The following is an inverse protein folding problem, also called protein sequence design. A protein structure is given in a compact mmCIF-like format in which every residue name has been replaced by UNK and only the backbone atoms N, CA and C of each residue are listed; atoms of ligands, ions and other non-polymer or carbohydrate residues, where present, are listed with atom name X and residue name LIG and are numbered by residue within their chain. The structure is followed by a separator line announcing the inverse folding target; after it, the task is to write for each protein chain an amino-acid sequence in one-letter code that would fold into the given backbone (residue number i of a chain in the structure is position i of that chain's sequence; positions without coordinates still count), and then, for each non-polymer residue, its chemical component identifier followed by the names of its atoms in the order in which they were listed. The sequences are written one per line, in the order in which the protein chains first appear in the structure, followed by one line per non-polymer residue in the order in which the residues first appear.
data_IF_174902060338
#
_entry.id   IF_174902060338
#
_cell.length_a   1.000
_cell.length_b   1.000
_cell.length_c   1.000
_cell.angle_alpha   90.00
_cell.angle_beta   90.00
_cell.angle_gamma   90.00
#
_symmetry.space_group_name_H-M   'P 1'
#
loop_
_entity.id
_entity.type
_entity.pdbx_description
1 polymer ?
#
# COMPACT_ATOMS: atom_id res chain seq x y z
N UNK A 1 -17.34 5.49 -7.11
CA UNK A 1 -15.93 5.83 -7.20
C UNK A 1 -15.23 4.24 -6.26
N UNK A 2 -15.09 3.56 -5.42
CA UNK A 2 -14.88 2.08 -5.42
C UNK A 2 -16.03 1.06 -6.05
N UNK A 3 -17.14 1.29 -6.96
CA UNK A 3 -18.04 0.55 -7.46
C UNK A 3 -16.95 0.30 -8.64
N UNK A 4 -16.83 1.79 -9.52
CA UNK A 4 -16.08 1.84 -10.65
C UNK A 4 -14.50 0.82 -10.73
N UNK A 5 -14.21 0.61 -9.19
CA UNK A 5 -13.31 -0.42 -9.34
C UNK A 5 -13.42 -1.33 -8.75
N UNK A 6 -14.64 -1.91 -8.40
CA UNK A 6 -15.02 -3.13 -8.70
C UNK A 6 -15.28 -3.77 -9.88
N UNK A 7 -15.73 -2.83 -10.87
CA UNK A 7 -16.32 -3.06 -12.34
C UNK A 7 -15.40 -3.38 -13.11
N UNK A 8 -14.03 -2.91 -12.74
CA UNK A 8 -12.66 -3.36 -13.50
C UNK A 8 -11.82 -4.24 -12.57
N UNK A 9 -12.24 -4.75 -11.89
CA UNK A 9 -11.45 -6.37 -11.08
C UNK A 9 -11.94 -7.24 -11.41
N UNK A 10 -13.63 -7.31 -11.21
CA UNK A 10 -14.47 -8.18 -11.67
C UNK A 10 -14.18 -9.26 -12.79
N UNK A 11 -13.70 -8.65 -14.25
CA UNK A 11 -13.57 -9.04 -15.01
C UNK A 11 -12.04 -9.35 -15.27
N UNK A 12 -11.45 -9.01 -14.58
CA UNK A 12 -9.49 -9.87 -14.11
C UNK A 12 -9.34 -10.67 -13.13
N UNK A 13 -10.82 -10.99 -12.66
CA UNK A 13 -10.89 -12.55 -11.54
C UNK A 13 -10.80 -12.37 -10.09
N UNK A 14 -10.49 -10.82 -10.04
CA UNK A 14 -10.96 -10.63 -8.59
C UNK A 14 -12.27 -10.65 -8.15
N UNK A 15 -12.85 -11.49 -7.22
CA UNK A 15 -13.90 -11.32 -6.36
C UNK A 15 -13.47 -10.49 -4.60
N UNK A 16 -14.53 -9.34 -4.64
CA UNK A 16 -14.04 -8.54 -3.19
C UNK A 16 -14.62 -9.49 -1.48
N UNK A 17 -13.60 -8.91 -0.98
CA UNK A 17 -13.57 -10.06 0.30
C UNK A 17 -14.45 -8.97 1.61
N UNK A 18 -14.09 -8.10 1.14
CA UNK A 18 -14.85 -6.93 2.33
C UNK A 18 -14.20 -5.62 2.19
N UNK A 19 -14.92 -5.10 3.27
CA UNK A 19 -13.85 -3.38 3.71
C UNK A 19 -13.42 -3.25 5.12
N UNK A 20 -12.31 -2.58 4.85
CA UNK A 20 -11.67 -2.95 6.50
C UNK A 20 -11.59 -0.72 6.83
N UNK A 21 -10.36 -0.20 7.50
CA UNK A 21 -10.64 1.06 8.07
C UNK A 21 -8.89 0.94 8.46
N UNK A 22 -8.18 1.12 7.53
CA UNK A 22 -6.83 1.69 8.24
C UNK A 22 -6.66 2.98 8.85
N UNK A 23 -5.84 2.80 10.10
CA UNK A 23 -5.96 3.93 11.24
C UNK A 23 -4.38 3.85 11.59
N UNK A 24 -4.12 5.02 10.46
CA UNK A 24 -2.64 5.61 10.29
C UNK A 24 -2.59 6.27 11.70
N UNK A 25 -1.57 6.48 12.74
CA UNK A 25 -1.31 7.11 13.73
C UNK A 25 -1.42 8.27 13.94
N UNK A 26 -2.18 9.14 14.13
CA UNK A 26 -3.03 10.97 14.24
C UNK A 26 -3.12 11.14 13.10
N UNK A 27 -3.71 10.10 12.32
CA UNK A 27 -4.53 10.25 11.17
C UNK A 27 -6.02 9.80 11.37
N UNK A 28 -7.45 10.24 10.52
CA UNK A 28 -8.49 10.12 10.36
C UNK A 28 -8.60 8.83 9.58
N UNK A 29 -9.03 7.84 10.05
CA UNK A 29 -9.52 6.12 9.75
C UNK A 29 -9.66 6.61 7.69
N UNK A 30 -9.11 5.79 7.22
CA UNK A 30 -9.05 5.59 5.50
C UNK A 30 -9.89 4.01 5.45
N UNK A 31 -10.78 4.37 4.97
CA UNK A 31 -11.71 3.77 4.31
C UNK A 31 -10.85 2.89 2.44
N UNK A 32 -10.69 1.42 2.89
CA UNK A 32 -10.47 0.35 2.10
C UNK A 32 -11.08 -0.71 1.48
N UNK A 33 -11.14 -1.33 0.45
CA UNK A 33 -12.05 -2.07 -0.09
C UNK A 33 -11.01 -3.54 -0.16
N UNK A 34 -11.04 -4.66 -0.28
CA UNK A 34 -10.31 -5.95 -0.43
C UNK A 34 -10.98 -7.15 -1.36
N UNK A 35 -10.27 -7.16 -2.24
CA UNK A 35 -10.36 -8.20 -3.26
C UNK A 35 -9.32 -9.40 -2.97
N UNK A 36 -10.12 -10.51 -3.90
CA UNK A 36 -9.35 -11.66 -3.55
C UNK A 36 -8.91 -12.00 -5.05
N UNK A 37 -8.04 -12.41 -5.81
CA UNK A 37 -7.57 -13.55 -6.97
C UNK A 37 -7.17 -14.50 -6.74
N UNK A 38 -8.16 -15.58 -6.25
CA UNK A 38 -8.12 -16.67 -6.00
C UNK A 38 -6.88 -17.57 -6.50
N UNK A 39 -7.27 -17.81 -7.76
CA UNK A 39 -5.85 -18.28 -8.80
C UNK A 39 -4.46 -18.21 -9.06
N UNK A 40 -4.85 -16.32 -8.95
CA UNK A 40 -3.02 -15.71 -8.79
C UNK A 40 -2.65 -15.88 -7.57
N UNK A 41 -3.44 -15.69 -6.09
CA UNK A 41 -3.19 -15.84 -4.80
C UNK A 41 -2.73 -14.78 -4.34
N UNK A 42 -3.90 -13.89 -4.38
CA UNK A 42 -3.28 -12.58 -4.49
C UNK A 42 -4.53 -11.92 -4.09
N UNK A 43 -4.03 -10.73 -2.98
CA UNK A 43 -4.97 -9.72 -3.04
C UNK A 43 -4.66 -8.37 -3.75
N UNK A 44 -6.18 -7.95 -3.85
CA UNK A 44 -5.93 -6.41 -4.35
C UNK A 44 -6.97 -5.18 -2.93
N UNK A 45 -6.53 -4.75 -2.99
CA UNK A 45 -6.62 -2.99 -1.91
C UNK A 45 -6.64 -1.92 -2.60
N UNK A 46 -7.74 -1.58 -2.55
CA UNK A 46 -8.53 0.22 -3.00
C UNK A 46 -8.35 0.84 -2.11
N UNK A 47 -7.86 1.90 -2.09
CA UNK A 47 -7.86 3.13 -0.98
C UNK A 47 -8.35 4.31 -1.98
N UNK A 48 -9.27 5.21 -0.96
CA UNK A 48 -9.50 5.96 -1.71
C UNK A 48 -9.18 7.20 -1.17
N UNK A 49 -8.49 8.33 -2.55
CA UNK A 49 -7.39 9.20 -2.16
C UNK A 49 -7.90 10.36 -3.15
N UNK A 50 -8.75 11.57 -1.79
CA UNK A 50 -9.48 12.58 -2.54
C UNK A 50 -10.31 11.96 -4.03
N UNK A 51 -10.87 12.37 -4.72
CA UNK A 51 -11.27 12.10 -5.94
C UNK A 51 -10.72 10.36 -6.87
N UNK A 52 -9.63 10.11 -6.41
CA UNK A 52 -8.90 9.06 -7.29
C UNK A 52 -8.67 7.94 -6.10
N UNK A 53 -9.16 6.81 -6.93
CA UNK A 53 -7.97 5.30 -6.24
C UNK A 53 -7.63 4.69 -6.79
N UNK A 54 -7.05 4.27 -5.97
CA UNK A 54 -5.41 3.79 -5.54
C UNK A 54 -5.62 2.22 -5.50
N UNK A 55 -4.88 1.49 -6.06
CA UNK A 55 -4.90 -0.03 -6.17
C UNK A 55 -3.37 -0.47 -5.84
N UNK A 56 -3.58 -1.45 -5.05
CA UNK A 56 -1.95 -2.04 -4.06
C UNK A 56 -2.63 -3.85 -3.98
N UNK A 57 -1.54 -4.51 -4.38
CA UNK A 57 -1.83 -5.64 -4.71
C UNK A 57 -0.35 -6.30 -3.77
N UNK A 58 -0.90 -7.43 -3.48
CA UNK A 58 -0.39 -7.74 -2.76
C UNK A 58 0.43 -9.41 -2.81
N UNK A 59 0.89 -10.20 -2.60
CA UNK A 59 0.98 -11.81 -2.25
C UNK A 59 1.66 -12.34 -1.65
N UNK A 60 1.25 -12.65 -0.44
CA UNK A 60 2.53 -13.06 0.73
C UNK A 60 3.02 -14.45 -0.02
N UNK A 61 4.30 -14.67 0.74
CA UNK A 61 5.35 -15.60 0.63
C UNK A 61 5.22 -15.85 2.28
N UNK A 62 5.98 -17.34 1.83
CA UNK A 62 6.31 -18.31 3.62
C UNK A 62 7.83 -17.27 4.01
N UNK A 63 8.30 -17.27 5.29
CA UNK A 63 9.36 -16.58 5.77
C UNK A 63 9.81 -15.46 5.88
N UNK A 64 8.50 -14.57 5.75
CA UNK A 64 8.17 -12.88 6.01
C UNK A 64 8.85 -12.53 4.36
N UNK A 65 8.45 -13.50 3.44
CA UNK A 65 8.59 -12.80 2.05
C UNK A 65 7.30 -11.93 1.07
N UNK A 66 7.50 -11.28 0.49
CA UNK A 66 6.24 -10.36 -0.19
C UNK A 66 6.39 -9.96 -1.35
N UNK A 67 5.54 -10.17 -2.39
CA UNK A 67 5.33 -9.29 -3.42
C UNK A 67 4.42 -8.13 -3.05
N UNK A 68 4.58 -6.94 -3.52
CA UNK A 68 3.65 -5.83 -3.29
C UNK A 68 3.77 -4.45 -4.43
N UNK A 69 3.03 -4.28 -4.89
CA UNK A 69 2.79 -3.71 -6.33
C UNK A 69 1.31 -2.60 -6.49
N UNK A 70 2.09 -1.36 -6.50
CA UNK A 70 1.02 -0.15 -6.48
C UNK A 70 0.39 0.40 -7.88
N UNK A 71 -0.58 0.85 -7.96
CA UNK A 71 -0.61 2.17 -9.18
C UNK A 71 -0.10 3.60 -9.25
N UNK A 72 0.47 3.07 -7.79
CA UNK A 72 0.92 4.98 -7.60
C UNK A 72 2.14 4.75 -7.03
N UNK A 73 3.07 5.78 -6.79
CA UNK A 73 4.29 5.85 -6.17
C UNK A 73 4.64 5.07 -4.88
N UNK A 74 5.27 4.04 -5.01
CA UNK A 74 5.54 3.17 -3.61
C UNK A 74 7.02 3.30 -4.03
N UNK A 75 7.61 3.68 -2.59
CA UNK A 75 9.04 3.82 -2.15
C UNK A 75 9.42 2.35 -2.54
N UNK A 76 10.01 2.25 -3.50
CA UNK A 76 10.72 1.22 -4.43
C UNK A 76 11.82 0.33 -3.25
N UNK A 77 11.51 -1.10 -2.70
CA UNK A 77 12.01 -2.01 -1.51
C UNK A 77 12.28 -2.91 -2.40
N UNK A 78 13.03 -3.49 -3.00
CA UNK A 78 13.30 -4.54 -4.10
C UNK A 78 14.34 -5.22 -3.09
N UNK A 79 14.52 -6.48 -2.85
CA UNK A 79 15.14 -7.36 -1.69
C UNK A 79 15.32 -8.47 -2.78
N UNK A 80 16.01 -8.99 -3.76
CA UNK A 80 16.27 -9.86 -4.57
C UNK A 80 16.37 -11.14 -3.82
N UNK A 81 15.02 -12.10 -4.12
CA UNK A 81 14.82 -13.34 -3.52
C UNK A 81 14.02 -13.14 -1.72
N UNK A 82 13.37 -12.59 -1.90
CA UNK A 82 12.98 -12.13 -0.50
C UNK A 82 11.46 -11.49 -0.64
N UNK A 83 12.02 -10.19 -1.11
CA UNK A 83 10.86 -8.56 -1.19
C UNK A 83 10.65 -8.43 -2.83
N UNK A 84 9.88 -8.04 -3.34
CA UNK A 84 9.86 -7.51 -4.50
C UNK A 84 8.53 -6.55 -4.43
N UNK A 85 9.02 -5.16 -4.25
CA UNK A 85 8.01 -3.95 -3.80
C UNK A 85 8.30 -3.01 -4.69
N UNK A 86 7.12 -2.31 -5.49
CA UNK A 86 7.29 -1.41 -6.21
C UNK A 86 5.88 -0.49 -6.97
N UNK A 87 6.11 0.25 -7.18
CA UNK A 87 5.12 1.65 -7.82
C UNK A 87 5.11 1.51 -9.44
N UNK A 88 3.46 1.29 -10.11
CA UNK A 88 3.73 1.42 -11.44
C UNK A 88 2.85 2.52 -11.74
N UNK A 89 2.74 3.80 -11.37
CA UNK A 89 1.75 5.44 -11.77
C UNK A 89 0.88 5.06 -12.72
N UNK A 90 -0.25 5.78 -12.60
CA UNK A 90 -1.15 5.34 -13.68
C UNK A 90 -1.47 4.49 -14.42
N UNK A 91 -1.11 3.03 -14.02
CA UNK A 91 -1.46 1.38 -14.68
C UNK A 91 -2.96 1.77 -14.66
N UNK A 92 -3.34 0.24 -15.27
CA UNK A 92 -4.58 0.13 -15.36
C UNK A 92 -4.55 -1.22 -14.71
N UNK A 93 -5.60 -1.58 -13.86
CA UNK A 93 -5.55 -2.81 -13.19
C UNK A 93 -5.08 -4.11 -13.88
N UNK A 94 -5.63 -4.36 -15.07
CA UNK A 94 -4.73 -5.32 -16.01
C UNK A 94 -3.69 -5.35 -16.28
N UNK A 95 -2.77 -4.03 -16.90
CA UNK A 95 -1.20 -4.00 -16.42
C UNK A 95 -0.47 -4.07 -15.57
N UNK A 96 -1.34 -3.62 -14.43
CA UNK A 96 -0.75 -3.87 -12.35
C UNK A 96 -0.57 -5.41 -12.20
N UNK A 97 -1.61 -5.93 -12.53
CA UNK A 97 -1.73 -7.48 -12.47
C UNK A 97 -0.59 -8.00 -12.86
N UNK A 98 -0.63 -8.07 -14.01
CA UNK A 98 0.11 -9.00 -15.44
C UNK A 98 1.96 -8.25 -14.83
N UNK A 99 1.84 -7.03 -14.22
CA UNK A 99 3.46 -6.47 -13.70
C UNK A 99 3.43 -7.51 -12.13
N UNK A 100 2.65 -7.38 -11.41
CA UNK A 100 2.79 -8.06 -10.22
C UNK A 100 3.19 -9.43 -10.35
N UNK A 101 2.22 -10.33 -11.48
CA UNK A 101 2.14 -11.65 -11.92
C UNK A 101 4.02 -11.73 -12.28
N UNK A 102 4.26 -11.97 -12.82
CA UNK A 102 5.63 -11.77 -13.23
C UNK A 102 6.92 -11.52 -12.08
N UNK A 103 6.22 -10.70 -10.94
CA UNK A 103 7.31 -10.33 -9.96
C UNK A 103 7.00 -11.84 -8.89
N UNK A 104 5.34 -12.55 -8.65
CA UNK A 104 5.47 -13.72 -8.21
C UNK A 104 6.09 -14.71 -8.35
N UNK A 105 5.88 -14.65 -9.90
CA UNK A 105 6.57 -16.09 -10.88
C UNK A 105 8.41 -15.96 -10.44
N UNK A 106 9.21 -14.69 -10.33
CA UNK A 106 10.55 -14.90 -9.91
C UNK A 106 10.88 -15.05 -8.55
N UNK A 107 9.68 -14.77 -7.37
CA UNK A 107 10.34 -15.18 -6.21
C UNK A 107 9.62 -16.59 -6.25
N UNK A 108 8.90 -17.43 -7.08
CA UNK A 108 8.44 -18.84 -7.41
C UNK A 108 9.48 -19.39 -7.74
N UNK A 109 10.40 -19.22 -8.61
CA UNK A 109 11.79 -19.20 -9.05
C UNK A 109 12.77 -19.68 -8.84
N UNK A 110 12.96 -18.63 -7.19
CA UNK A 110 13.81 -18.70 -6.17
C UNK A 110 13.33 -19.49 -5.12
N UNK A 111 12.70 -20.67 -5.22
CA UNK A 111 12.09 -21.55 -4.39
C UNK A 111 11.32 -21.38 -3.55
N UNK A 112 10.23 -19.73 -3.57
CA UNK A 112 9.47 -19.44 -2.34
C UNK A 112 8.33 -20.16 -2.69
N UNK A 113 7.24 -20.21 -1.75
CA UNK A 113 6.02 -20.86 -1.48
C UNK A 113 4.59 -19.61 -1.46
N UNK A 114 3.92 -19.37 -2.18
CA UNK A 114 2.77 -18.45 -1.48
C UNK A 114 1.70 -19.02 -0.57
N UNK A 115 1.62 -18.46 0.61
CA UNK A 115 0.65 -18.52 1.57
C UNK A 115 -0.47 -18.79 1.08
N UNK A 116 -1.15 -20.40 1.78
CA UNK A 116 -2.50 -20.65 1.63
C UNK A 116 -3.82 -20.27 2.13
N UNK A 117 -3.86 -19.34 3.21
CA UNK A 117 -4.93 -18.34 3.32
C UNK A 117 -5.12 -17.28 2.70
N UNK A 118 -6.29 -17.28 1.88
CA UNK A 118 -6.95 -16.03 1.34
C UNK A 118 -7.71 -15.59 2.26
N UNK A 119 -7.94 -15.69 3.36
CA UNK A 119 -9.11 -14.77 3.82
C UNK A 119 -8.80 -13.49 4.30
N UNK A 120 -9.75 -12.58 4.55
CA UNK A 120 -10.42 -10.92 5.02
C UNK A 120 -8.71 -10.84 6.10
N UNK A 121 -8.62 -11.86 6.91
CA UNK A 121 -8.08 -11.93 7.94
C UNK A 121 -6.60 -12.12 7.57
N UNK A 122 -6.10 -12.83 7.44
CA UNK A 122 -5.08 -13.24 6.38
C UNK A 122 -4.23 -12.43 5.66
N UNK A 123 -5.12 -11.51 5.15
CA UNK A 123 -4.57 -10.35 4.68
C UNK A 123 -4.57 -9.21 5.19
N UNK A 124 -5.26 -9.13 6.56
CA UNK A 124 -4.83 -7.77 7.64
C UNK A 124 -3.54 -8.53 7.95
N UNK A 125 -3.58 -9.58 8.22
CA UNK A 125 -1.81 -10.46 9.02
C UNK A 125 -1.42 -9.98 8.07
N UNK A 126 -0.99 -10.05 7.05
CA UNK A 126 -0.12 -9.76 5.96
C UNK A 126 0.14 -8.38 6.01
N UNK A 127 -0.76 -8.14 5.56
CA UNK A 127 -0.49 -6.62 5.64
C UNK A 127 0.31 -5.67 7.19
N UNK A 128 -0.08 -6.47 8.15
CA UNK A 128 0.46 -5.94 9.28
C UNK A 128 1.96 -6.11 9.57
N UNK A 129 2.04 -7.51 9.13
CA UNK A 129 3.73 -8.19 8.86
C UNK A 129 4.49 -6.98 7.62
N UNK A 130 3.74 -7.38 6.78
CA UNK A 130 4.47 -6.05 6.04
C UNK A 130 5.25 -4.79 6.61
N UNK A 131 4.59 -3.95 7.36
CA UNK A 131 4.45 -2.83 7.96
C UNK A 131 5.40 -3.09 9.74
N UNK A 132 5.47 -3.99 9.52
CA UNK A 132 6.15 -4.53 10.95
C UNK A 132 7.61 -4.62 10.40
N UNK A 133 7.84 -5.15 9.15
CA UNK A 133 9.06 -5.71 8.53
C UNK A 133 9.52 -4.68 7.55
N UNK A 134 9.41 -5.06 6.01
CA UNK A 134 10.29 -4.65 4.80
C UNK A 134 9.07 -2.98 4.53
N UNK A 135 8.28 -2.79 5.15
CA UNK A 135 7.23 -1.87 5.12
C UNK A 135 7.53 -0.46 6.10
N UNK A 136 8.49 -0.89 6.94
CA UNK A 136 8.77 0.26 8.38
C UNK A 136 9.44 1.13 7.86
N UNK A 137 10.28 1.04 6.64
CA UNK A 137 11.36 2.01 6.58
C UNK A 137 10.19 3.29 5.61
N UNK A 138 9.04 2.95 4.41
CA UNK A 138 8.09 3.62 3.75
C UNK A 138 7.33 4.34 5.18
N UNK A 139 7.03 3.70 6.20
CA UNK A 139 6.25 4.22 7.50
C UNK A 139 6.62 5.19 8.25
N UNK A 140 7.97 5.01 8.63
CA UNK A 140 9.12 6.01 8.81
C UNK A 140 9.25 7.67 7.93
N UNK A 141 9.75 6.83 6.84
CA UNK A 141 9.43 8.49 5.74
C UNK A 141 8.78 9.11 5.96
N UNK A 142 7.37 8.15 5.58
CA UNK A 142 6.02 9.01 5.88
C UNK A 142 5.83 9.97 6.79
N UNK A 143 6.53 9.58 8.27
CA UNK A 143 6.17 9.92 9.83
C UNK A 143 7.20 10.99 9.57
N UNK A 144 8.09 11.27 9.03
CA UNK A 144 9.16 12.11 8.75
C UNK A 144 9.16 13.16 7.84
N UNK A 145 8.37 12.91 7.07
CA UNK A 145 8.09 13.78 6.12
C UNK A 145 6.83 14.92 6.53
N UNK A 146 5.79 14.39 7.27
CA UNK A 146 4.82 15.02 8.31
C UNK A 146 5.35 15.68 9.50
N UNK A 147 6.54 15.33 10.40
CA UNK A 147 7.50 16.05 11.43
C UNK A 147 7.95 17.26 10.48
N UNK A 148 8.81 17.06 9.24
CA UNK A 148 8.95 18.44 8.82
C UNK A 148 8.15 19.29 8.15
N UNK A 149 7.19 18.64 8.31
CA UNK A 149 6.47 19.57 7.61
C UNK A 149 5.59 20.44 9.17
N UNK A 150 6.01 19.85 9.83
CA UNK A 150 4.94 20.20 11.45
C UNK A 150 5.95 21.17 11.77
N UNK A 151 6.91 20.79 11.67
CA UNK A 151 8.28 21.83 12.56
C UNK A 151 8.21 23.31 11.17
N UNK A 152 8.29 23.22 10.35
CA UNK A 152 8.35 24.36 9.42
C UNK A 152 7.07 25.44 9.49
N UNK A 153 5.83 24.97 9.60
CA UNK A 153 4.64 25.59 10.56
C UNK A 153 4.87 26.10 11.98
N UNK A 154 5.53 25.17 12.45
CA UNK A 154 5.76 26.11 14.15
C UNK A 154 6.61 27.07 13.43
N UNK A 155 8.28 27.32 13.08
CA UNK A 155 9.03 27.94 12.60
C UNK A 155 8.33 29.24 12.30
N UNK A 156 7.27 29.09 11.08
CA UNK A 156 6.62 30.58 10.35
C UNK A 156 5.83 31.18 11.55
N UNK A 157 5.42 30.15 12.33
CA UNK A 157 4.21 30.61 13.22
C UNK A 157 4.69 31.83 14.15
N UNK A 158 6.17 31.08 14.61
CA UNK A 158 6.51 31.90 16.00
C UNK A 158 7.65 33.15 15.32
N UNK A 159 7.50 33.25 13.36
CA UNK A 159 8.42 33.97 13.17
C UNK A 159 7.27 35.20 13.04
N UNK A 160 6.03 34.52 12.35
CA UNK A 160 5.06 36.00 12.60
C UNK A 160 4.34 36.15 14.01
N UNK A 161 4.66 35.61 14.88
CA UNK A 161 4.72 36.01 16.31
C UNK A 161 5.61 36.88 16.89
N UNK A 162 6.72 36.40 16.33
CA UNK A 162 7.57 37.47 16.90
C UNK A 162 7.64 39.01 16.28
N UNK A 163 7.57 38.66 14.76
CA UNK A 163 7.01 39.82 13.94
C UNK A 163 6.30 40.89 14.72
N UNK A 164 4.54 39.96 15.03
CA UNK A 164 3.87 40.88 15.93
C UNK A 164 3.99 41.83 16.76
N UNK A 165 5.11 40.94 17.82
CA UNK A 165 5.35 41.61 19.27
C UNK A 165 6.85 42.43 19.38
N UNK A 166 7.38 42.78 17.97
CA UNK A 166 8.08 43.56 17.75
C UNK A 166 7.48 44.82 17.19
N UNK A 167 6.87 44.79 16.67
CA UNK A 167 6.41 45.88 15.71
C UNK A 167 5.18 46.46 16.02
N UNK A 168 4.55 46.27 17.48
CA UNK A 168 3.11 46.63 18.12
C UNK A 168 3.45 47.80 19.52
#
# INVERSE_FOLDING_TARGET
MFGRMQEELEPIGFRRLGVHVERPPLKRGEVAYDFVHEAAQTWGTAYGRGEDVQLVLLTPFDGSSFVLTADHRLMSNDQPGKCLAGGMPGAQPEHLLAAHLRRVERLKEAGRTVSADLSLEARVRAANAWFAGWGARELRLRHVNGLLMTGMAVAIAGVMIWALVRNG
#
